data_IF_951074793911
#
_entry.id   IF_951074793911
#
_cell.length_a   1.000
_cell.length_b   1.000
_cell.length_c   1.000
_cell.angle_alpha   90.00
_cell.angle_beta   90.00
_cell.angle_gamma   90.00
#
_symmetry.space_group_name_H-M   'P 1'
#
loop_
_entity.id
_entity.type
_entity.pdbx_description
1 polymer ?
#
# COMPACT_ATOMS: atom_id res chain seq x y z
N UNK A 1 8.39 -11.63 -13.97
CA UNK A 1 8.02 -10.93 -14.46
C UNK A 1 7.10 -10.04 -13.38
N UNK A 2 7.84 -9.05 -12.86
CA UNK A 2 7.23 -7.89 -12.28
C UNK A 2 5.64 -7.85 -12.11
N UNK A 3 5.27 -8.09 -11.25
CA UNK A 3 3.10 -7.52 -11.97
C UNK A 3 3.58 -6.34 -10.62
N UNK A 4 2.55 -5.50 -12.07
CA UNK A 4 2.91 -4.16 -11.63
C UNK A 4 1.31 -4.19 -10.79
N UNK A 5 1.55 -3.66 -9.58
CA UNK A 5 -0.34 -3.32 -9.18
C UNK A 5 -0.52 -1.71 -9.03
N UNK A 6 -1.73 -1.38 -9.88
CA UNK A 6 -2.28 -0.40 -10.43
C UNK A 6 -2.51 0.77 -8.80
N UNK A 7 -2.11 1.89 -9.10
CA UNK A 7 -2.29 2.98 -7.85
C UNK A 7 -3.64 2.52 -7.80
N UNK A 8 -4.55 2.63 -8.47
CA UNK A 8 -6.20 2.65 -8.60
C UNK A 8 -6.76 1.15 -7.43
N UNK A 9 -5.66 0.37 -7.39
CA UNK A 9 -6.14 -1.02 -6.74
C UNK A 9 -6.02 -1.02 -5.99
N UNK A 10 -4.25 -0.61 -5.46
CA UNK A 10 -4.20 -0.37 -4.12
C UNK A 10 -4.77 0.81 -3.23
N UNK A 11 -5.47 1.41 -4.19
CA UNK A 11 -6.23 2.83 -3.16
C UNK A 11 -7.86 1.66 -2.96
N UNK A 12 -7.98 0.98 -3.92
CA UNK A 12 -9.54 0.44 -3.32
C UNK A 12 -9.47 -0.84 -2.13
N UNK A 13 -8.23 -1.39 -2.72
CA UNK A 13 -7.84 -2.39 -1.63
C UNK A 13 -7.42 -2.03 -0.25
N UNK A 14 -6.73 -0.62 0.26
CA UNK A 14 -6.92 0.29 1.30
C UNK A 14 -7.78 0.83 1.47
N UNK A 15 -8.90 1.31 0.98
CA UNK A 15 -9.76 1.90 1.42
C UNK A 15 -9.77 3.57 1.34
N UNK A 16 -8.66 4.10 0.30
CA UNK A 16 -8.03 5.47 0.40
C UNK A 16 -8.66 6.01 -0.97
N UNK A 17 -8.26 7.38 -1.18
CA UNK A 17 -8.08 8.09 -2.63
C UNK A 17 -7.06 7.80 -3.17
N UNK A 18 -6.54 7.29 -4.52
CA UNK A 18 -5.83 7.09 -5.63
C UNK A 18 -4.87 8.59 -5.49
N UNK A 19 -5.19 9.35 -5.08
CA UNK A 19 -4.43 10.93 -4.85
C UNK A 19 -3.92 11.03 -3.78
N UNK A 20 -4.03 9.88 -2.56
CA UNK A 20 -3.63 9.87 -1.42
C UNK A 20 -2.70 8.77 -1.89
N UNK A 21 -2.76 7.93 -2.52
CA UNK A 21 -1.78 6.74 -2.40
C UNK A 21 -0.85 7.16 -3.40
N UNK A 22 -0.95 7.87 -5.06
CA UNK A 22 0.29 8.58 -5.36
C UNK A 22 0.87 9.24 -4.92
N UNK A 23 0.88 9.98 -3.85
CA UNK A 23 1.80 11.22 -3.18
C UNK A 23 2.43 10.29 -1.98
N UNK A 24 1.94 9.03 -1.35
CA UNK A 24 2.79 8.54 -0.16
C UNK A 24 3.48 7.32 -0.54
N UNK A 25 2.59 6.21 -1.54
CA UNK A 25 3.58 4.96 -1.92
C UNK A 25 4.67 5.23 -3.11
N UNK A 26 5.45 4.44 -2.21
CA UNK A 26 7.24 4.35 -3.14
C UNK A 26 6.80 2.89 -4.30
N UNK A 27 6.85 2.10 -3.72
CA UNK A 27 6.76 0.53 -4.23
C UNK A 27 5.79 -0.15 -3.79
N UNK A 28 5.01 -0.78 -4.82
CA UNK A 28 4.31 -2.23 -3.97
C UNK A 28 4.74 -3.51 -4.95
N UNK A 29 4.80 -4.53 -3.67
CA UNK A 29 5.63 -6.21 -4.48
C UNK A 29 4.32 -7.04 -4.02
N UNK A 30 4.24 -7.96 -4.95
CA UNK A 30 3.32 -8.74 -5.06
C UNK A 30 3.79 -10.10 -3.89
N UNK A 31 3.28 -11.27 -3.66
CA UNK A 31 3.43 -12.04 -2.92
C UNK A 31 3.87 -12.74 -4.45
N UNK A 32 4.55 -13.78 -4.34
CA UNK A 32 4.32 -15.06 -5.48
C UNK A 32 3.61 -16.22 -5.50
N UNK A 33 3.07 -16.19 -4.12
CA UNK A 33 1.88 -17.09 -4.41
C UNK A 33 0.35 -16.56 -4.53
N UNK A 34 0.45 -15.33 -4.59
CA UNK A 34 -1.16 -14.82 -5.18
C UNK A 34 -1.22 -14.65 -3.91
N UNK A 35 -0.88 -14.85 -2.33
CA UNK A 35 -1.75 -14.45 -1.17
C UNK A 35 -1.99 -12.75 -1.15
N UNK A 36 -1.65 -12.23 -1.72
CA UNK A 36 -1.71 -10.67 -1.58
C UNK A 36 -0.55 -9.97 -1.99
N UNK A 37 0.00 -8.41 -1.34
CA UNK A 37 1.29 -7.47 -1.63
C UNK A 37 1.45 -7.04 -0.74
N UNK A 38 2.69 -6.51 -0.35
CA UNK A 38 2.99 -5.39 0.07
C UNK A 38 3.33 -4.06 -0.24
N UNK A 39 2.94 -2.47 0.44
CA UNK A 39 3.01 -1.63 -0.02
C UNK A 39 3.69 -0.96 1.02
N UNK A 40 4.84 0.12 0.33
CA UNK A 40 5.79 1.01 0.68
C UNK A 40 5.29 2.27 0.80
N UNK A 41 5.47 2.94 1.79
CA UNK A 41 4.67 4.42 2.08
C UNK A 41 6.27 5.27 2.47
N UNK A 42 6.00 6.13 1.85
CA UNK A 42 7.35 7.68 2.08
C UNK A 42 7.78 7.43 3.39
N UNK A 43 8.72 7.46 3.78
CA UNK A 43 9.11 7.45 5.85
C UNK A 43 8.16 8.85 6.18
N UNK A 44 8.62 10.37 5.48
CA UNK A 44 7.69 11.07 6.08
C UNK A 44 6.44 11.41 5.73
N UNK A 45 5.49 9.86 5.58
CA UNK A 45 3.90 9.91 5.49
C UNK A 45 3.64 10.27 6.70
N UNK A 46 2.83 11.78 6.62
CA UNK A 46 1.91 12.00 8.14
C UNK A 46 0.96 11.17 9.08
N UNK A 47 1.13 11.35 10.88
CA UNK A 47 0.41 10.41 11.13
C UNK A 47 -1.27 10.56 10.38
N UNK A 48 -1.45 11.56 10.13
CA UNK A 48 -2.91 11.05 9.59
C UNK A 48 -3.67 10.63 8.63
N UNK A 49 -2.67 10.14 7.31
CA UNK A 49 -2.53 9.10 6.60
C UNK A 49 -2.43 7.59 7.22
N UNK A 50 -1.22 7.45 8.23
CA UNK A 50 -0.79 6.62 8.64
C UNK A 50 -2.18 5.81 9.16
N UNK A 51 -3.01 6.52 10.27
CA UNK A 51 -3.71 6.05 10.88
C UNK A 51 -5.50 5.94 10.21
N UNK A 52 -5.41 6.06 8.80
CA UNK A 52 -6.21 5.59 8.01
C UNK A 52 -5.75 4.38 7.70
N UNK A 53 -4.54 3.83 7.83
CA UNK A 53 -4.18 2.44 7.31
C UNK A 53 -3.65 1.53 8.08
N UNK A 54 -4.86 0.81 8.69
CA UNK A 54 -4.57 -0.30 9.55
C UNK A 54 -3.69 -1.21 9.59
N UNK A 55 -3.37 -1.14 10.34
CA UNK A 55 -1.96 -2.59 10.62
C UNK A 55 -0.49 -2.12 9.46
N UNK A 56 -0.33 -1.06 9.41
CA UNK A 56 0.71 -0.25 9.15
C UNK A 56 2.22 -0.35 9.55
N UNK A 57 3.04 -1.23 9.40
CA UNK A 57 4.34 -1.02 10.22
C UNK A 57 4.81 0.02 10.86
N UNK A 58 6.07 -0.08 11.37
CA UNK A 58 6.74 0.53 12.18
C UNK A 58 7.74 1.75 11.17
N UNK A 59 7.86 0.53 9.91
CA UNK A 59 8.66 1.14 8.76
C UNK A 59 8.19 1.48 7.84
N UNK A 60 6.86 1.86 7.64
CA UNK A 60 5.97 2.54 6.78
C UNK A 60 5.71 1.46 6.03
N UNK A 61 4.99 -0.01 6.46
CA UNK A 61 4.71 -0.90 5.33
C UNK A 61 3.54 -1.41 5.68
N UNK A 62 2.71 -1.81 4.90
CA UNK A 62 1.00 -2.44 4.59
C UNK A 62 1.04 -3.49 3.94
N UNK A 63 0.92 -4.78 4.91
CA UNK A 63 0.22 -5.65 4.15
C UNK A 63 -0.97 -5.58 3.31
N UNK A 64 -1.27 -5.92 1.86
CA UNK A 64 -2.49 -6.09 2.00
C UNK A 64 -3.14 -7.80 1.25
N UNK A 65 -3.88 -8.79 1.53
CA UNK A 65 -4.08 -9.84 1.47
C UNK A 65 -5.35 -10.22 0.45
N UNK A 66 -5.08 -10.45 -0.66
CA UNK A 66 -5.86 -11.18 -1.58
C UNK A 66 -7.49 -11.47 -1.19
N UNK A 67 -8.45 -10.70 -1.69
CA UNK A 67 -9.76 -11.46 -0.93
C UNK A 67 -10.18 -11.82 -2.06
#
# INVERSE_FOLDING_TARGET
>A
MTIHIPLLKIATDIGLCESVVSNWVTHSWPYPDGSGYRVFFKIDTPSHVRQLLPQITPTNMLIVLAH
#
